data_IF_864930554039
#
_entry.id   IF_864930554039
#
_cell.length_a   1.000
_cell.length_b   1.000
_cell.length_c   1.000
_cell.angle_alpha   90.00
_cell.angle_beta   90.00
_cell.angle_gamma   90.00
#
_symmetry.space_group_name_H-M   'P 1'
#
loop_
_entity.id
_entity.type
_entity.pdbx_description
1 polymer ?
#
# COMPACT_ATOMS: atom_id res chain seq x y z
N UNK A 1 7.68 -28.50 -8.17
CA UNK A 1 6.39 -27.65 -9.35
C UNK A 1 7.00 -26.65 -9.68
N UNK A 2 7.83 -25.70 -9.26
CA UNK A 2 8.30 -24.62 -9.24
C UNK A 2 9.76 -24.78 -9.90
N UNK A 3 10.42 -25.77 -10.24
CA UNK A 3 11.42 -26.26 -10.66
C UNK A 3 11.09 -26.46 -12.16
N UNK A 4 9.97 -27.64 -12.71
CA UNK A 4 9.26 -27.92 -13.49
C UNK A 4 9.17 -26.80 -14.36
N UNK A 5 8.49 -25.81 -13.91
CA UNK A 5 7.76 -24.58 -14.67
C UNK A 5 9.29 -23.96 -15.24
N UNK A 6 9.86 -23.65 -14.61
CA UNK A 6 10.95 -22.51 -14.79
C UNK A 6 11.98 -23.46 -15.89
N UNK A 7 11.90 -25.01 -16.09
CA UNK A 7 12.79 -25.49 -17.04
C UNK A 7 12.42 -25.25 -18.60
N UNK A 8 10.90 -25.08 -18.72
CA UNK A 8 10.53 -24.65 -20.13
C UNK A 8 10.16 -23.17 -20.41
N UNK A 9 10.47 -22.63 -19.70
CA UNK A 9 10.36 -21.16 -19.91
C UNK A 9 11.69 -19.98 -20.23
N UNK A 10 12.91 -21.07 -19.69
CA UNK A 10 14.19 -19.75 -19.78
C UNK A 10 15.33 -20.44 -20.59
N UNK A 11 16.21 -20.02 -20.88
CA UNK A 11 17.38 -19.96 -21.19
C UNK A 11 18.69 -20.83 -20.46
N UNK A 12 19.22 -22.12 -20.69
CA UNK A 12 19.91 -22.98 -20.00
C UNK A 12 20.36 -22.32 -18.44
N UNK A 13 21.52 -21.19 -18.74
CA UNK A 13 22.20 -20.12 -17.57
C UNK A 13 21.16 -19.51 -17.35
N UNK A 14 20.21 -18.92 -17.62
CA UNK A 14 19.24 -18.38 -16.25
C UNK A 14 18.39 -19.23 -15.71
N UNK A 15 18.04 -20.44 -16.01
CA UNK A 15 17.44 -21.73 -15.67
C UNK A 15 18.72 -22.35 -14.47
N UNK A 16 19.61 -22.28 -14.85
CA UNK A 16 20.60 -23.16 -13.91
C UNK A 16 20.90 -22.11 -12.40
N UNK A 17 21.31 -20.65 -12.79
CA UNK A 17 21.10 -19.60 -12.10
C UNK A 17 19.76 -19.90 -11.35
N UNK A 18 18.50 -19.37 -11.76
CA UNK A 18 17.30 -19.89 -10.64
C UNK A 18 17.06 -21.16 -10.11
N UNK A 19 17.50 -22.30 -10.62
CA UNK A 19 17.30 -23.37 -10.01
C UNK A 19 18.55 -23.44 -8.58
N UNK A 20 19.75 -22.89 -8.37
CA UNK A 20 20.71 -22.44 -7.36
C UNK A 20 20.00 -21.66 -6.55
N UNK A 21 19.39 -20.68 -7.11
CA UNK A 21 18.94 -20.01 -6.37
C UNK A 21 17.99 -20.48 -5.14
N UNK A 22 17.49 -20.96 -5.96
CA UNK A 22 15.73 -21.64 -5.18
C UNK A 22 16.61 -23.20 -4.31
N UNK A 23 16.96 -23.32 -4.51
CA UNK A 23 17.93 -24.97 -3.59
C UNK A 23 18.44 -23.86 -2.20
N UNK A 24 19.37 -22.42 -2.09
CA UNK A 24 19.71 -21.97 -1.70
C UNK A 24 18.21 -21.53 -0.60
N UNK A 25 17.84 -20.81 -1.26
CA UNK A 25 16.28 -20.33 -0.33
C UNK A 25 15.89 -21.82 0.19
N UNK A 26 15.88 -22.56 -0.29
CA UNK A 26 15.19 -23.62 0.35
C UNK A 26 16.06 -24.73 1.66
N UNK A 27 17.22 -24.35 1.08
CA UNK A 27 17.97 -24.77 2.53
C UNK A 27 18.27 -23.97 3.66
N UNK A 28 18.47 -22.69 3.03
CA UNK A 28 17.76 -22.07 4.65
C UNK A 28 16.39 -21.99 5.14
N UNK A 29 15.91 -22.49 4.53
CA UNK A 29 14.25 -22.75 4.72
C UNK A 29 14.77 -23.90 5.55
N UNK A 30 14.93 -24.57 5.68
CA UNK A 30 14.75 -26.06 6.37
C UNK A 30 15.98 -25.63 7.89
N UNK A 31 16.92 -24.95 7.01
CA UNK A 31 17.59 -24.38 9.04
C UNK A 31 17.02 -23.98 9.41
N UNK A 32 16.31 -22.76 9.25
CA UNK A 32 15.40 -22.15 9.96
C UNK A 32 13.86 -22.74 10.90
N UNK A 33 13.50 -23.85 10.23
CA UNK A 33 12.39 -24.53 10.72
C UNK A 33 13.21 -25.27 11.57
N UNK A 34 14.49 -26.13 11.10
CA UNK A 34 14.87 -26.75 12.16
C UNK A 34 15.72 -26.32 13.47
N UNK A 35 15.73 -24.98 13.49
CA UNK A 35 15.73 -23.70 14.64
C UNK A 35 14.57 -23.53 15.17
N UNK A 36 13.36 -23.05 14.74
CA UNK A 36 12.17 -22.73 15.21
C UNK A 36 11.85 -24.53 15.58
N UNK A 37 12.07 -25.62 15.28
CA UNK A 37 11.55 -27.05 16.26
C UNK A 37 11.91 -26.93 17.58
N UNK A 38 13.69 -26.65 17.55
CA UNK A 38 14.63 -26.58 18.52
C UNK A 38 14.31 -25.96 19.18
N UNK A 39 13.47 -24.77 19.55
CA UNK A 39 13.30 -23.48 20.45
C UNK A 39 11.85 -23.94 20.78
N UNK A 40 10.65 -24.73 20.19
CA UNK A 40 9.69 -25.42 20.35
C UNK A 40 9.09 -23.83 20.20
N UNK A 41 9.54 -22.90 18.79
CA UNK A 41 8.76 -22.12 18.36
C UNK A 41 7.85 -22.08 16.73
N UNK A 42 7.30 -21.40 16.28
CA UNK A 42 6.77 -21.15 15.67
C UNK A 42 6.27 -19.81 14.70
N UNK A 43 6.52 -19.37 13.92
CA UNK A 43 5.94 -18.52 12.91
C UNK A 43 4.83 -18.60 12.66
N UNK A 44 3.90 -16.59 12.33
CA UNK A 44 3.07 -16.54 11.79
C UNK A 44 2.58 -17.36 10.81
N UNK A 45 3.26 -17.90 9.35
CA UNK A 45 2.70 -18.96 8.67
C UNK A 45 2.85 -20.41 9.73
N UNK A 46 3.82 -20.97 9.82
CA UNK A 46 3.39 -22.09 10.78
C UNK A 46 2.20 -21.85 11.62
N UNK A 47 2.07 -21.04 12.65
CA UNK A 47 0.70 -20.86 13.00
C UNK A 47 -0.74 -21.22 12.31
N UNK A 48 -0.31 -20.82 10.93
CA UNK A 48 -1.82 -20.80 10.18
C UNK A 48 -2.02 -22.07 9.76
N UNK A 49 -0.50 -22.64 8.90
CA UNK A 49 -0.58 -24.05 8.49
C UNK A 49 -1.15 -24.98 9.59
N UNK A 50 -0.78 -24.61 11.05
CA UNK A 50 -0.42 -25.98 11.81
C UNK A 50 -2.14 -25.96 12.36
N UNK A 51 -2.73 -24.43 12.23
CA UNK A 51 -4.34 -24.42 12.66
C UNK A 51 -5.09 -25.04 12.14
N UNK A 52 -4.82 -25.01 10.60
CA UNK A 52 -5.56 -25.70 9.81
C UNK A 52 -5.31 -26.99 9.74
N UNK A 53 -4.20 -27.76 9.99
CA UNK A 53 -4.01 -29.07 10.31
C UNK A 53 -5.01 -29.60 11.82
N UNK A 54 -4.87 -28.79 12.90
CA UNK A 54 -5.83 -28.95 14.08
C UNK A 54 -6.96 -28.94 13.15
N UNK A 55 -7.63 -27.97 12.39
CA UNK A 55 -9.30 -28.18 12.41
C UNK A 55 -9.36 -29.20 11.48
N UNK A 56 -8.90 -30.09 10.83
CA UNK A 56 -8.67 -30.33 9.32
C UNK A 56 -9.26 -32.06 10.69
N UNK A 57 -8.30 -32.17 11.76
CA UNK A 57 -8.48 -33.91 12.33
C UNK A 57 -8.84 -33.65 13.68
N UNK A 58 -9.11 -32.14 14.32
CA UNK A 58 -10.24 -32.55 15.39
C UNK A 58 -11.51 -32.17 15.24
N UNK A 59 -11.74 -31.00 14.25
CA UNK A 59 -12.94 -30.39 13.69
C UNK A 59 -13.68 -29.63 15.20
N UNK A 60 -12.34 -29.12 16.14
CA UNK A 60 -13.16 -28.66 17.55
C UNK A 60 -12.91 -27.34 17.04
N UNK A 61 -14.03 -26.40 16.65
CA UNK A 61 -14.01 -25.41 16.88
C UNK A 61 -15.62 -24.50 17.54
N UNK A 62 -15.90 -23.52 18.27
CA UNK A 62 -16.79 -23.50 18.40
C UNK A 62 -17.47 -23.09 17.25
N UNK A 63 -18.67 -23.05 17.66
CA UNK A 63 -19.49 -22.78 16.41
C UNK A 63 -19.85 -21.02 16.06
N UNK A 64 -19.45 -20.85 15.02
CA UNK A 64 -19.74 -19.04 14.62
C UNK A 64 -21.37 -19.19 13.35
N UNK A 65 -21.61 -18.44 14.03
CA UNK A 65 -22.95 -18.05 12.93
C UNK A 65 -22.32 -16.74 12.02
N UNK A 66 -21.73 -16.18 12.21
CA UNK A 66 -21.57 -14.84 11.40
C UNK A 66 -19.81 -15.07 11.24
N UNK A 67 -19.01 -14.79 10.38
CA UNK A 67 -17.76 -14.58 10.59
C UNK A 67 -17.15 -13.20 9.30
N UNK A 68 -16.67 -11.80 9.98
CA UNK A 68 -16.75 -10.64 9.04
C UNK A 68 -14.90 -10.74 8.95
N UNK A 69 -15.09 -10.56 8.13
CA UNK A 69 -13.45 -10.14 8.04
C UNK A 69 -13.28 -8.92 7.44
N UNK A 70 -12.30 -7.70 7.60
CA UNK A 70 -11.95 -6.64 7.28
C UNK A 70 -11.01 -6.36 6.95
N UNK A 71 -10.39 -5.29 5.52
CA UNK A 71 -9.28 -5.14 4.86
C UNK A 71 -9.04 -6.24 4.20
N UNK A 72 -10.35 -6.92 3.79
CA UNK A 72 -9.68 -8.62 2.97
C UNK A 72 -9.66 -8.52 1.24
N UNK A 73 -8.89 -7.34 1.02
CA UNK A 73 -7.54 -7.31 -0.05
C UNK A 73 -6.43 -7.28 0.67
N UNK A 74 -5.97 -7.52 1.68
CA UNK A 74 -4.87 -7.81 2.26
C UNK A 74 -4.74 -9.07 2.46
N UNK A 75 -6.07 -10.25 2.12
CA UNK A 75 -5.44 -11.64 2.41
C UNK A 75 -4.51 -12.10 1.82
N UNK A 76 -4.03 -13.19 2.49
CA UNK A 76 -2.68 -14.28 1.69
C UNK A 76 -3.59 -15.33 1.63
N UNK A 77 -2.78 -16.46 0.53
CA UNK A 77 -3.31 -17.56 0.18
C UNK A 77 -3.51 -18.73 1.35
N UNK A 78 -2.52 -18.28 2.18
CA UNK A 78 -2.82 -18.90 3.79
C UNK A 78 -3.44 -18.83 4.54
N UNK A 79 -3.62 -17.16 4.75
CA UNK A 79 -4.95 -16.89 5.42
C UNK A 79 -6.29 -17.12 4.88
N UNK A 80 -6.64 -17.24 3.54
CA UNK A 80 -7.61 -17.24 2.50
C UNK A 80 -7.75 -19.17 2.65
N UNK A 81 -6.91 -20.06 3.06
CA UNK A 81 -7.47 -21.27 3.06
C UNK A 81 -7.27 -22.00 4.60
N UNK A 82 -7.16 -21.31 5.67
CA UNK A 82 -7.82 -21.11 6.88
C UNK A 82 -8.97 -20.80 7.21
N UNK A 83 -9.52 -19.61 5.98
CA UNK A 83 -10.93 -19.12 6.49
C UNK A 83 -11.74 -19.87 6.06
N UNK A 84 -11.29 -20.32 4.64
CA UNK A 84 -12.20 -21.29 4.19
C UNK A 84 -12.40 -22.46 5.12
N UNK A 85 -11.04 -23.60 5.54
CA UNK A 85 -11.42 -24.36 6.47
C UNK A 85 -12.71 -23.92 7.57
N UNK A 86 -12.68 -22.89 8.28
CA UNK A 86 -13.27 -22.21 9.40
C UNK A 86 -14.63 -22.11 8.83
N UNK A 87 -14.98 -21.98 7.68
CA UNK A 87 -16.80 -21.65 6.83
C UNK A 87 -17.08 -23.00 6.92
N UNK A 88 -16.06 -23.95 6.31
CA UNK A 88 -16.47 -25.10 6.24
C UNK A 88 -17.26 -26.17 6.96
N UNK A 89 -16.17 -26.28 7.91
CA UNK A 89 -16.43 -26.58 9.33
C UNK A 89 -17.79 -25.90 10.17
N UNK A 90 -17.36 -25.12 10.28
CA UNK A 90 -19.04 -23.97 10.86
C UNK A 90 -19.85 -23.83 10.25
N UNK A 91 -20.38 -24.25 9.06
CA UNK A 91 -21.34 -23.54 8.24
C UNK A 91 -21.51 -22.32 8.41
N UNK A 92 -20.98 -21.13 8.60
CA UNK A 92 -21.21 -20.05 9.35
C UNK A 92 -21.28 -18.66 7.86
N UNK A 93 -21.96 -18.29 7.63
CA UNK A 93 -22.05 -17.20 7.43
C UNK A 93 -20.97 -16.03 7.00
N UNK A 94 -20.31 -15.85 5.64
CA UNK A 94 -19.61 -15.07 5.38
C UNK A 94 -19.96 -13.50 5.19
N UNK A 95 -18.70 -12.64 5.70
CA UNK A 95 -18.73 -11.29 5.09
C UNK A 95 -17.25 -10.48 5.23
N UNK A 96 -17.21 -10.49 4.09
CA UNK A 96 -15.87 -9.17 4.04
C UNK A 96 -15.82 -8.15 3.40
N UNK A 97 -15.57 -6.97 3.77
CA UNK A 97 -14.98 -6.21 3.89
C UNK A 97 -13.88 -5.58 3.13
N UNK A 98 -13.58 -4.41 2.24
CA UNK A 98 -12.60 -3.98 1.94
C UNK A 98 -12.31 -3.09 0.29
N UNK A 99 -11.13 -2.84 0.22
CA UNK A 99 -10.94 -1.84 -0.71
C UNK A 99 -9.94 -1.90 -1.80
N UNK A 100 -10.33 -2.46 -3.14
CA UNK A 100 -8.79 -3.11 -3.81
C UNK A 100 -8.01 -2.12 -4.17
N UNK A 101 -8.39 -0.79 -4.09
CA UNK A 101 -7.40 0.77 -4.40
C UNK A 101 -6.26 0.68 -3.20
N UNK A 102 -6.79 -0.08 -1.81
CA UNK A 102 -5.97 0.45 -1.04
C UNK A 102 -5.03 -1.62 -0.66
N UNK A 103 -5.41 -2.33 -1.40
CA UNK A 103 -4.28 -3.27 -1.70
C UNK A 103 -2.25 -2.73 -1.78
N UNK A 104 -1.91 -3.14 -1.04
CA UNK A 104 -0.80 -2.01 -0.76
C UNK A 104 0.62 -3.15 -0.39
N UNK A 105 -0.03 -4.46 0.21
CA UNK A 105 0.56 -5.61 0.85
C UNK A 105 1.07 -6.80 0.00
N UNK A 106 1.50 -6.33 -1.56
CA UNK A 106 1.78 -7.61 -2.19
C UNK A 106 3.28 -8.58 -1.64
N UNK A 107 4.05 -7.37 -1.20
CA UNK A 107 5.22 -7.87 -0.61
C UNK A 107 5.38 -8.98 0.79
N UNK A 108 3.79 -8.86 1.18
CA UNK A 108 3.65 -9.92 2.76
C UNK A 108 3.31 -11.08 1.97
N UNK A 109 2.54 -11.40 0.78
CA UNK A 109 2.18 -12.47 0.40
C UNK A 109 0.77 -12.18 -0.04
N UNK A 110 0.32 -10.93 0.27
CA UNK A 110 -0.95 -10.96 0.26
C UNK A 110 -1.66 -10.76 -2.06
N UNK A 111 -2.74 -11.38 -1.68
CA UNK A 111 -3.46 -11.63 -3.13
C UNK A 111 -4.48 -11.44 -3.36
N UNK A 112 -4.41 -10.14 -4.68
CA UNK A 112 -5.80 -9.08 -4.72
C UNK A 112 -6.62 -9.73 -5.61
N UNK A 113 -6.06 -11.00 -6.29
CA UNK A 113 -7.11 -11.77 -7.00
C UNK A 113 -8.24 -12.80 -6.37
N UNK A 114 -7.58 -13.24 -5.38
CA UNK A 114 -8.67 -13.31 -4.26
C UNK A 114 -9.87 -12.63 -3.65
N UNK A 115 -9.42 -11.23 -3.73
CA UNK A 115 -10.73 -10.22 -3.66
C UNK A 115 -11.42 -9.74 -4.72
N UNK A 116 -10.56 -9.86 -5.56
CA UNK A 116 -11.68 -9.78 -7.19
C UNK A 116 -12.67 -10.30 -7.59
N UNK A 117 -11.59 -11.73 -7.23
CA UNK A 117 -12.74 -12.89 -7.80
C UNK A 117 -13.28 -13.41 -6.72
N UNK A 118 -13.94 -12.66 -5.68
CA UNK A 118 -14.86 -13.16 -4.59
C UNK A 118 -15.95 -14.17 -5.19
N UNK A 119 -16.54 -13.91 -6.06
CA UNK A 119 -17.89 -14.54 -6.33
C UNK A 119 -17.43 -16.07 -6.73
N UNK A 120 -16.12 -16.29 -7.48
CA UNK A 120 -15.67 -17.34 -8.05
C UNK A 120 -15.40 -18.17 -6.53
N UNK A 121 -14.73 -17.77 -5.90
CA UNK A 121 -14.82 -19.24 -4.24
C UNK A 121 -15.83 -18.69 -3.60
N UNK A 122 -16.98 -18.13 -3.47
CA UNK A 122 -18.49 -17.78 -2.83
C UNK A 122 -19.16 -17.54 -3.92
N UNK A 123 -20.12 -18.62 -4.58
CA UNK A 123 -20.49 -19.14 -5.69
C UNK A 123 -22.09 -18.25 -5.46
N UNK A 124 -22.52 -18.19 -4.10
CA UNK A 124 -23.94 -17.68 -3.50
C UNK A 124 -23.55 -16.16 -3.21
N UNK A 125 -22.34 -15.65 -3.56
CA UNK A 125 -22.20 -14.39 -2.72
C UNK A 125 -23.17 -13.24 -3.38
N UNK A 126 -22.92 -11.81 -2.59
CA UNK A 126 -23.59 -10.55 -2.91
C UNK A 126 -22.67 -9.83 -2.88
N UNK A 127 -22.39 -9.06 -3.85
CA UNK A 127 -21.40 -7.53 -4.01
C UNK A 127 -22.13 -6.01 -3.45
N UNK A 128 -21.80 -5.92 -2.22
CA UNK A 128 -22.59 -4.73 -2.27
C UNK A 128 -21.31 -3.29 -2.24
N UNK A 129 -21.49 -2.44 -2.71
CA UNK A 129 -20.82 -1.20 -3.00
C UNK A 129 -20.83 0.10 -1.90
N UNK A 130 -20.23 0.66 -1.58
CA UNK A 130 -20.15 1.56 -0.03
C UNK A 130 -19.89 2.86 -1.17
N UNK A 131 -20.46 3.44 -1.77
CA UNK A 131 -19.89 4.44 -2.62
C UNK A 131 -19.73 5.65 -1.80
N UNK A 132 -20.21 6.39 -0.57
CA UNK A 132 -20.32 7.55 0.08
C UNK A 132 -18.78 7.27 1.10
N UNK A 133 -18.31 8.52 0.94
CA UNK A 133 -16.79 8.89 1.96
C UNK A 133 -17.03 10.30 2.31
N UNK A 134 -16.94 10.14 3.70
CA UNK A 134 -16.65 11.30 4.88
C UNK A 134 -15.50 11.94 5.26
N UNK A 135 -14.38 11.16 4.20
CA UNK A 135 -12.83 11.71 4.93
C UNK A 135 -12.75 12.78 3.73
N UNK A 136 -12.22 12.46 2.86
CA UNK A 136 -11.82 13.40 1.58
C UNK A 136 -12.76 14.22 1.13
N UNK A 137 -12.46 15.31 0.48
CA UNK A 137 -13.16 16.43 -0.49
C UNK A 137 -13.48 15.82 -1.82
N UNK A 138 -14.77 16.20 -2.40
CA UNK A 138 -14.99 15.33 -3.71
C UNK A 138 -13.64 15.33 -5.15
N UNK A 139 -13.25 16.68 -4.58
CA UNK A 139 -12.28 17.42 -5.57
C UNK A 139 -10.92 16.37 -5.87
N UNK A 140 -10.52 15.86 -4.40
CA UNK A 140 -9.40 15.40 -3.75
C UNK A 140 -9.65 13.59 -4.16
N UNK A 141 -11.06 13.18 -4.43
CA UNK A 141 -11.42 12.07 -4.37
C UNK A 141 -11.57 11.80 -6.56
N UNK A 142 -12.24 12.53 -7.15
CA UNK A 142 -12.06 12.74 -8.40
C UNK A 142 -10.69 12.11 -8.70
N UNK A 143 -9.47 13.31 -8.39
CA UNK A 143 -8.02 13.30 -8.68
C UNK A 143 -7.61 11.79 -8.65
N UNK A 144 -8.02 11.69 -7.20
CA UNK A 144 -6.89 10.07 -6.88
C UNK A 144 -8.03 9.15 -7.17
N UNK A 145 -9.27 8.83 -7.38
CA UNK A 145 -10.17 7.96 -8.13
C UNK A 145 -9.72 7.66 -9.71
N UNK A 146 -9.42 8.69 -10.09
CA UNK A 146 -9.19 9.15 -11.95
C UNK A 146 -8.20 8.34 -12.30
N UNK A 147 -6.77 8.64 -10.99
CA UNK A 147 -5.51 8.12 -10.81
C UNK A 147 -5.24 6.77 -10.71
N UNK A 148 -6.14 5.80 -10.01
CA UNK A 148 -5.93 4.55 -9.42
C UNK A 148 -6.72 3.98 -10.72
N UNK A 149 -7.87 4.30 -11.23
CA UNK A 149 -8.86 3.57 -12.12
C UNK A 149 -8.09 3.51 -13.55
N UNK A 150 -6.73 3.85 -13.60
CA UNK A 150 -6.24 3.76 -15.09
C UNK A 150 -6.03 2.30 -14.99
N UNK A 151 -5.56 1.63 -14.20
CA UNK A 151 -5.61 0.22 -14.00
C UNK A 151 -6.64 -0.54 -13.98
N UNK A 152 -7.00 -1.04 -15.61
CA UNK A 152 -8.24 -1.71 -16.17
C UNK A 152 -8.58 -3.07 -15.02
N UNK A 153 -7.68 -3.55 -13.97
CA UNK A 153 -7.82 -4.66 -13.45
C UNK A 153 -8.68 -4.65 -11.61
N UNK A 154 -8.77 -3.44 -11.76
CA UNK A 154 -9.78 -2.84 -10.63
C UNK A 154 -10.86 -2.59 -10.90
N UNK A 155 -11.68 -2.59 -9.89
CA UNK A 155 -13.32 -2.21 -9.69
C UNK A 155 -13.09 -1.05 -9.90
N UNK A 156 -14.47 -0.62 -10.91
CA UNK A 156 -14.77 0.62 -11.05
C UNK A 156 -15.15 1.31 -10.02
N UNK A 157 -15.18 2.17 -9.13
CA UNK A 157 -16.00 2.97 -8.40
C UNK A 157 -16.46 4.71 -8.69
N UNK A 158 -17.17 5.07 -8.02
CA UNK A 158 -17.93 6.41 -8.22
C UNK A 158 -18.14 6.96 -6.77
N UNK A 159 -17.02 7.05 -5.61
CA UNK A 159 -16.97 7.59 -4.55
C UNK A 159 -17.80 9.32 -4.42
N UNK A 160 -18.74 9.20 -3.38
CA UNK A 160 -19.30 10.80 -3.80
C UNK A 160 -19.29 11.05 -2.19
N UNK A 161 -18.56 12.44 -2.04
CA UNK A 161 -18.57 13.14 -0.78
C UNK A 161 -19.44 14.23 -0.88
N UNK A 162 -20.10 14.50 0.48
CA UNK A 162 -21.00 16.07 0.53
C UNK A 162 -19.45 16.90 0.91
N UNK A 163 -18.14 16.78 0.84
CA UNK A 163 -17.27 17.90 1.16
C UNK A 163 -16.87 17.84 0.02
N UNK A 164 -16.52 19.63 -0.21
CA UNK A 164 -15.99 20.06 -1.21
C UNK A 164 -14.99 21.06 -0.61
N UNK A 165 -13.84 20.77 -1.63
CA UNK A 165 -12.57 22.18 -1.14
C UNK A 165 -12.17 22.17 -2.26
N UNK A 166 -11.77 23.66 -2.64
CA UNK A 166 -11.76 24.23 -4.30
C UNK A 166 -9.67 23.54 -3.99
N UNK A 167 -9.43 23.31 -4.79
CA UNK A 167 -7.85 22.63 -4.82
C UNK A 167 -7.19 21.78 -3.63
N UNK A 168 -7.76 20.71 -3.66
CA UNK A 168 -7.27 20.18 -2.48
C UNK A 168 -5.66 19.15 -2.31
N UNK A 169 -5.54 19.68 -3.34
CA UNK A 169 -3.40 19.39 -3.70
C UNK A 169 -3.27 19.83 -4.60
N UNK A 170 -1.91 20.89 -3.36
CA UNK A 170 -1.19 21.48 -3.87
C UNK A 170 0.18 21.02 -4.50
N UNK A 171 0.87 21.15 -5.49
CA UNK A 171 2.16 21.20 -5.76
C UNK A 171 3.00 22.05 -5.49
N UNK A 172 3.85 21.80 -4.71
CA UNK A 172 4.87 22.72 -4.44
C UNK A 172 6.67 22.06 -5.22
N UNK A 173 6.96 23.27 -5.79
CA UNK A 173 8.12 22.60 -6.56
C UNK A 173 9.60 23.53 -5.96
N UNK A 174 10.43 22.83 -5.02
CA UNK A 174 11.58 23.20 -4.76
C UNK A 174 12.57 22.22 -4.87
N UNK A 175 13.94 22.28 -5.26
CA UNK A 175 14.91 21.84 -5.35
C UNK A 175 15.45 21.06 -4.51
N UNK A 176 15.65 22.46 -2.83
CA UNK A 176 16.36 22.29 -1.63
C UNK A 176 15.16 21.36 -1.06
N UNK A 177 15.39 20.27 -0.93
CA UNK A 177 14.58 19.45 0.06
C UNK A 177 14.26 20.02 1.29
N UNK A 178 15.25 20.36 1.97
CA UNK A 178 15.19 21.10 3.31
C UNK A 178 14.60 22.09 3.30
N UNK A 179 14.63 23.27 2.74
CA UNK A 179 13.96 24.56 2.54
C UNK A 179 12.56 24.16 2.06
N UNK A 180 12.47 23.18 1.28
CA UNK A 180 10.89 22.57 0.88
C UNK A 180 9.54 22.42 1.80
N UNK A 181 10.33 21.63 2.91
CA UNK A 181 9.46 20.58 3.92
C UNK A 181 9.35 22.46 5.00
N UNK A 182 10.58 22.85 5.07
CA UNK A 182 10.36 24.20 6.17
C UNK A 182 9.12 25.07 5.54
N UNK A 183 9.45 25.52 3.94
CA UNK A 183 8.38 26.19 3.99
C UNK A 183 7.08 26.13 3.98
N UNK A 184 6.88 24.35 3.63
CA UNK A 184 5.68 23.88 3.62
C UNK A 184 5.00 24.29 5.21
N UNK A 185 5.89 23.70 6.12
CA UNK A 185 5.56 23.64 7.33
C UNK A 185 5.28 25.50 8.08
N UNK A 186 6.03 26.29 7.49
CA UNK A 186 6.08 27.49 8.08
C UNK A 186 4.64 28.13 7.49
N UNK A 187 4.34 27.81 6.00
CA UNK A 187 2.92 28.18 5.39
C UNK A 187 1.76 27.82 6.63
N UNK A 188 1.77 26.39 6.55
CA UNK A 188 1.11 26.19 7.65
C UNK A 188 0.56 26.56 9.07
N UNK A 189 1.79 26.65 9.51
CA UNK A 189 2.08 27.23 10.69
C UNK A 189 1.34 28.87 10.93
N UNK A 190 1.35 29.34 9.69
CA UNK A 190 0.35 30.88 9.49
C UNK A 190 -1.15 30.38 9.26
N UNK A 191 -1.42 29.74 8.46
CA UNK A 191 -2.66 29.13 8.99
C UNK A 191 -3.47 28.34 10.11
N UNK A 192 -2.35 28.43 11.21
CA UNK A 192 -2.83 27.67 12.20
C UNK A 192 -3.57 26.17 12.28
N UNK A 193 -2.74 25.34 11.23
CA UNK A 193 -2.67 24.04 10.66
C UNK A 193 -1.59 23.31 11.89
N UNK A 194 -2.24 22.49 13.00
CA UNK A 194 -1.14 21.96 13.83
C UNK A 194 -1.16 20.18 13.31
N UNK A 195 -2.45 19.36 12.82
CA UNK A 195 -2.40 18.23 12.60
C UNK A 195 -1.95 18.02 11.37
N UNK A 196 -0.59 17.66 11.09
CA UNK A 196 -0.04 17.30 10.28
C UNK A 196 0.68 15.70 10.01
N UNK A 197 0.74 15.31 8.90
CA UNK A 197 1.33 13.75 8.30
C UNK A 197 2.12 14.09 7.42
N UNK A 198 3.65 13.66 7.35
CA UNK A 198 4.18 14.02 6.52
C UNK A 198 4.73 11.95 6.01
N UNK A 199 4.62 11.99 4.82
CA UNK A 199 4.52 11.08 3.82
C UNK A 199 5.77 10.78 3.16
N UNK A 200 6.75 9.61 3.03
CA UNK A 200 7.53 9.29 2.11
C UNK A 200 7.26 8.11 1.50
N UNK A 201 7.98 7.36 0.75
CA UNK A 201 8.29 6.11 0.48
C UNK A 201 8.48 5.18 0.75
N UNK A 202 9.95 5.74 1.32
CA UNK A 202 11.17 4.17 2.27
C UNK A 202 11.32 5.22 3.49
N UNK A 203 11.55 4.41 4.76
CA UNK A 203 11.80 4.98 6.16
C UNK A 203 13.10 6.19 5.89
N UNK A 204 14.17 6.05 5.70
CA UNK A 204 14.88 6.92 5.01
C UNK A 204 14.74 8.33 4.35
N UNK A 205 13.65 8.38 4.03
CA UNK A 205 13.02 9.76 3.15
C UNK A 205 13.16 10.96 3.42
N UNK A 206 12.76 10.69 5.03
CA UNK A 206 12.76 12.03 5.60
C UNK A 206 13.78 12.75 6.29
N UNK A 207 14.85 11.81 6.34
CA UNK A 207 16.72 12.40 6.42
C UNK A 207 16.76 13.42 5.47
N UNK A 208 16.63 13.50 4.01
CA UNK A 208 16.79 14.28 3.07
C UNK A 208 16.03 15.63 3.27
N UNK A 209 15.19 15.77 4.18
CA UNK A 209 14.45 16.85 4.48
C UNK A 209 14.81 17.31 5.55
N UNK A 210 15.13 16.58 6.49
CA UNK A 210 15.45 17.54 7.78
C UNK A 210 17.01 17.95 8.22
N UNK A 211 17.02 18.71 8.96
CA UNK A 211 18.13 19.47 9.65
C UNK A 211 17.92 19.45 10.64
N UNK A 212 19.55 20.28 11.69
CA UNK A 212 19.55 20.56 13.08
C UNK A 212 18.38 21.12 13.44
N UNK A 213 17.94 21.58 12.73
CA UNK A 213 16.80 22.68 13.64
C UNK A 213 15.62 22.07 13.73
N UNK A 214 15.37 20.28 13.69
CA UNK A 214 13.95 19.73 13.85
C UNK A 214 14.71 18.90 15.47
N UNK A 215 13.83 19.10 16.13
CA UNK A 215 13.49 17.89 17.00
C UNK A 215 13.02 16.82 16.42
N UNK A 216 13.72 15.65 16.94
CA UNK A 216 13.22 14.06 16.88
C UNK A 216 12.61 13.62 17.99
N UNK A 217 11.62 12.98 17.78
CA UNK A 217 11.41 12.28 19.37
C UNK A 217 10.75 10.88 18.52
N UNK A 218 10.99 9.62 18.46
CA UNK A 218 10.96 8.48 17.75
C UNK A 218 10.46 8.82 16.13
N UNK A 219 8.69 8.50 15.78
CA UNK A 219 8.40 9.32 14.41
C UNK A 219 7.88 10.57 14.60
N UNK A 220 7.89 11.42 15.55
CA UNK A 220 7.84 12.72 15.93
C UNK A 220 8.73 13.56 15.65
N UNK A 221 8.46 14.64 14.78
CA UNK A 221 9.27 15.73 14.81
C UNK A 221 8.44 17.10 14.39
N UNK A 222 9.72 17.86 15.05
CA UNK A 222 9.26 19.14 15.92
C UNK A 222 10.28 20.44 14.90
N UNK A 223 9.50 21.00 14.50
CA UNK A 223 10.44 22.14 13.68
C UNK A 223 9.31 23.63 14.13
N UNK A 224 9.87 24.75 15.05
CA UNK A 224 9.20 25.83 15.43
C UNK A 224 8.26 25.51 16.62
N UNK A 225 7.16 26.03 16.23
CA UNK A 225 5.63 25.66 17.10
C UNK A 225 4.59 24.56 16.45
N UNK A 226 5.44 23.80 15.05
CA UNK A 226 4.67 22.68 14.64
C UNK A 226 5.48 21.42 14.95
N UNK A 227 4.64 20.30 15.33
CA UNK A 227 5.07 19.24 15.36
C UNK A 227 4.26 18.08 14.52
N UNK A 228 4.83 17.16 13.88
CA UNK A 228 4.38 16.63 12.69
C UNK A 228 4.94 14.92 13.07
N UNK A 229 3.97 14.00 12.29
CA UNK A 229 4.20 12.80 12.64
C UNK A 229 4.97 12.24 10.99
N UNK A 230 6.20 11.45 11.08
CA UNK A 230 6.84 10.91 9.55
C UNK A 230 6.12 9.56 9.73
N UNK A 231 5.75 9.11 8.96
CA UNK A 231 5.36 7.56 8.09
C UNK A 231 6.03 7.37 6.64
N UNK A 232 6.37 6.28 6.45
CA UNK A 232 5.94 5.02 5.00
C UNK A 232 4.25 5.46 4.68
N UNK A 233 3.81 5.48 3.57
CA UNK A 233 3.09 5.69 2.79
C UNK A 233 2.29 4.13 3.59
N UNK A 234 3.59 3.24 3.33
CA UNK A 234 2.55 2.02 4.05
C UNK A 234 1.84 1.46 5.17
N UNK A 235 2.47 2.34 6.11
CA UNK A 235 2.41 2.80 7.56
C UNK A 235 1.27 3.14 7.88
N UNK A 236 1.24 4.60 6.81
CA UNK A 236 -0.26 5.48 7.37
C UNK A 236 -1.59 4.85 6.67
N UNK A 237 -1.09 3.43 6.72
CA UNK A 237 -2.42 2.88 6.18
C UNK A 237 -3.56 2.20 7.40
N UNK A 238 -4.65 3.27 6.68
CA UNK A 238 -5.56 2.84 8.36
C UNK A 238 -5.84 4.20 9.17
N UNK A 239 -4.47 5.24 9.25
CA UNK A 239 -4.77 6.41 9.80
C UNK A 239 -5.37 7.70 8.76
N UNK A 240 -5.67 8.87 9.16
CA UNK A 240 -5.69 10.43 8.58
C UNK A 240 -5.31 10.88 9.20
N UNK A 241 -5.16 12.50 8.36
CA UNK A 241 -4.82 13.65 9.42
C UNK A 241 -5.59 14.47 8.15
N UNK A 242 -5.93 15.80 9.38
CA UNK A 242 -6.04 17.51 8.82
C UNK A 242 -5.01 17.57 7.35
N UNK A 243 -4.21 17.98 7.37
CA UNK A 243 -3.00 17.38 6.39
C UNK A 243 -1.97 16.61 6.08
N UNK A 244 -1.56 16.52 4.71
CA UNK A 244 -0.48 15.42 4.30
C UNK A 244 0.56 15.85 3.69
N UNK A 245 1.62 16.04 3.63
CA UNK A 245 2.75 16.18 3.44
C UNK A 245 3.29 15.23 2.39
N UNK A 246 3.37 14.69 1.03
CA UNK A 246 3.74 13.93 0.20
C UNK A 246 5.20 14.14 -0.14
N UNK A 247 6.70 13.50 0.30
CA UNK A 247 7.88 14.08 0.16
C UNK A 247 8.55 13.26 -0.74
N UNK A 248 9.37 13.40 -1.26
CA UNK A 248 10.28 12.28 -2.32
C UNK A 248 9.74 11.90 -3.61
N UNK A 249 8.46 13.22 -3.89
CA UNK A 249 8.35 12.76 -5.57
C UNK A 249 8.72 13.60 -6.64
N UNK A 250 9.91 12.05 -6.84
CA UNK A 250 10.74 12.47 -8.03
C UNK A 250 10.85 11.16 -8.77
N UNK A 251 11.51 11.62 -10.14
CA UNK A 251 11.18 10.26 -10.95
C UNK A 251 12.85 9.41 -10.81
N UNK A 252 13.07 9.04 -9.82
CA UNK A 252 14.55 8.41 -9.17
C UNK A 252 13.99 6.69 -8.94
N UNK A 253 15.13 6.14 -8.65
CA UNK A 253 15.08 4.94 -8.42
C UNK A 253 14.30 4.16 -6.88
N UNK A 254 14.54 5.14 -5.99
CA UNK A 254 13.99 5.17 -5.01
C UNK A 254 12.85 5.97 -4.42
N UNK A 255 12.32 6.60 -5.48
CA UNK A 255 11.22 7.91 -5.69
C UNK A 255 10.17 7.17 -5.74
N UNK A 256 8.79 7.95 -6.13
CA UNK A 256 7.65 7.53 -6.36
C UNK A 256 6.81 7.82 -7.96
N UNK A 257 6.81 6.45 -8.73
CA UNK A 257 7.04 5.43 -8.06
C UNK A 257 8.37 4.99 -8.35
N UNK A 258 8.74 3.76 -7.57
CA UNK A 258 10.04 3.27 -6.97
C UNK A 258 10.27 2.59 -8.57
N UNK A 259 11.33 2.71 -9.03
CA UNK A 259 12.11 2.13 -10.39
C UNK A 259 12.54 0.35 -9.95
N UNK A 260 12.80 0.05 -8.61
CA UNK A 260 13.18 -1.32 -8.41
C UNK A 260 12.32 -2.50 -9.01
N UNK A 261 12.87 -3.35 -10.04
CA UNK A 261 11.78 -4.36 -10.10
C UNK A 261 12.09 -5.45 -9.38
N UNK A 262 11.12 -6.31 -9.30
CA UNK A 262 10.84 -7.46 -8.29
C UNK A 262 11.82 -8.31 -9.29
N UNK A 263 12.47 -8.98 -8.52
CA UNK A 263 13.38 -10.02 -9.08
C UNK A 263 12.60 -11.02 -10.01
N UNK A 264 13.17 -11.38 -11.19
CA UNK A 264 12.52 -12.72 -12.45
C UNK A 264 12.06 -13.85 -11.26
N UNK A 265 12.90 -14.44 -10.21
CA UNK A 265 12.04 -15.29 -9.91
C UNK A 265 10.82 -15.65 -8.99
N UNK A 266 10.40 -14.27 -8.80
CA UNK A 266 9.27 -13.98 -7.84
C UNK A 266 8.10 -14.30 -9.03
N UNK A 267 8.11 -14.06 -10.21
CA UNK A 267 7.26 -14.25 -11.02
C UNK A 267 6.31 -15.77 -10.85
N UNK A 268 7.45 -16.71 -10.36
CA UNK A 268 7.18 -18.14 -10.08
C UNK A 268 6.61 -18.29 -8.59
N UNK A 269 6.35 -17.38 -7.93
CA UNK A 269 5.53 -17.66 -6.53
C UNK A 269 4.41 -16.90 -6.72
N UNK A 270 4.62 -15.66 -7.01
CA UNK A 270 3.45 -14.84 -7.30
C UNK A 270 2.94 -14.39 -8.76
N UNK A 271 1.79 -15.46 -9.11
CA UNK A 271 0.86 -15.70 -10.16
C UNK A 271 0.12 -14.57 -10.74
N UNK A 272 0.66 -13.00 -10.42
CA UNK A 272 0.43 -12.21 -10.38
C UNK A 272 1.11 -10.86 -10.97
N UNK A 273 1.38 -11.26 -12.61
CA UNK A 273 1.75 -10.31 -13.54
C UNK A 273 1.13 -8.91 -13.25
N UNK A 274 2.14 -7.51 -12.86
CA UNK A 274 1.44 -5.89 -13.09
C UNK A 274 1.05 -6.23 -14.91
N UNK A 275 -0.26 -6.00 -15.05
CA UNK A 275 -0.96 -5.91 -16.31
C UNK A 275 -0.65 -4.62 -16.85
N UNK A 276 -0.46 -3.22 -15.79
CA UNK A 276 -0.69 -2.06 -15.76
C UNK A 276 0.94 -1.44 -15.25
N UNK A 277 1.32 -0.69 -16.07
CA UNK A 277 2.42 -0.47 -15.07
C UNK A 277 2.52 0.18 -13.76
N UNK A 278 3.48 -0.06 -13.22
CA UNK A 278 3.29 0.22 -11.52
C UNK A 278 1.91 -0.05 -10.73
N UNK A 279 1.22 -0.89 -10.86
CA UNK A 279 0.33 -1.07 -10.54
C UNK A 279 -0.08 -0.90 -9.04
N UNK A 280 0.77 -1.46 -7.98
CA UNK A 280 0.78 -1.37 -6.68
C UNK A 280 1.60 -0.10 -6.40
N UNK A 281 2.26 0.56 -7.01
CA UNK A 281 2.74 2.04 -6.88
C UNK A 281 1.71 3.04 -7.07
N UNK A 282 0.80 2.97 -8.06
CA UNK A 282 -0.45 3.62 -7.98
C UNK A 282 -1.52 3.67 -7.20
N UNK A 283 -1.64 2.23 -6.21
CA UNK A 283 -2.57 2.56 -5.33
C UNK A 283 -2.24 2.64 -3.94
N UNK A 284 -0.72 2.76 -3.86
CA UNK A 284 0.09 3.48 -2.87
C UNK A 284 0.08 4.89 -3.15
N UNK A 285 0.17 5.15 -4.26
CA UNK A 285 -0.07 6.66 -4.41
C UNK A 285 -1.22 7.46 -4.15
N UNK A 286 -2.65 6.59 -4.78
CA UNK A 286 -3.65 6.45 -3.68
C UNK A 286 -4.31 6.80 -2.76
N UNK A 287 -3.83 5.37 -1.72
CA UNK A 287 -3.51 6.17 -0.29
C UNK A 287 -2.91 6.78 -0.08
N UNK A 288 -1.74 7.69 -0.19
CA UNK A 288 -0.87 8.55 -0.06
C UNK A 288 -2.00 9.47 0.02
N UNK A 289 -2.65 9.84 -1.35
CA UNK A 289 -3.48 11.17 -1.13
C UNK A 289 -4.63 10.71 -1.13
N UNK A 290 -5.42 9.78 -0.15
CA UNK A 290 -6.06 9.62 0.61
C UNK A 290 -6.40 9.81 2.31
N UNK A 291 -5.24 10.20 2.79
CA UNK A 291 -5.06 9.69 3.97
C UNK A 291 -5.23 11.38 4.57
N UNK A 292 -5.38 12.13 3.94
CA UNK A 292 -5.88 13.63 4.10
C UNK A 292 -7.31 13.65 5.03
N UNK A 293 -7.55 14.17 5.33
CA UNK A 293 -9.35 15.09 5.48
C UNK A 293 -9.65 16.31 4.84
N UNK A 294 -8.18 17.10 4.35
CA UNK A 294 -8.51 18.52 3.80
C UNK A 294 -7.98 18.87 2.88
N UNK A 295 -5.97 18.79 2.97
CA UNK A 295 -5.02 19.12 1.61
C UNK A 295 -4.23 18.38 1.82
N UNK A 296 -3.74 17.99 0.64
CA UNK A 296 -2.48 17.46 0.20
C UNK A 296 -2.25 18.14 -0.12
N UNK A 297 -0.24 18.39 0.37
CA UNK A 297 0.56 18.95 -0.31
C UNK A 297 1.60 18.04 -0.98
N UNK A 298 2.50 18.31 -1.86
CA UNK A 298 2.90 17.44 -2.73
C UNK A 298 4.63 18.36 -3.02
N UNK A 299 5.70 17.59 -2.12
CA UNK A 299 7.13 18.37 -2.56
C UNK A 299 7.38 17.54 -3.50
N UNK A 300 7.82 18.30 -4.78
CA UNK A 300 8.70 17.90 -5.87
C UNK A 300 9.34 18.53 -6.50
N UNK A 301 10.70 17.82 -7.28
CA UNK A 301 11.57 18.97 -7.72
C UNK A 301 10.93 19.35 -8.53
N UNK A 302 12.00 20.79 -9.46
CA UNK A 302 11.67 21.33 -10.48
C UNK A 302 11.83 20.62 -11.68
N UNK A 303 13.13 19.72 -11.37
CA UNK A 303 13.60 19.16 -12.25
C UNK A 303 13.59 17.75 -12.42
N UNK A 304 12.76 16.88 -13.09
CA UNK A 304 12.76 15.56 -12.31
C UNK A 304 11.74 14.86 -11.63
N UNK A 305 10.62 15.30 -11.61
CA UNK A 305 9.54 15.33 -11.06
C UNK A 305 9.01 13.75 -11.65
N UNK A 306 8.04 13.41 -10.71
CA UNK A 306 7.04 12.23 -10.18
C UNK A 306 6.66 11.78 -11.49
N UNK A 307 6.48 10.76 -12.70
CA UNK A 307 5.76 10.21 -13.67
C UNK A 307 4.32 10.51 -12.96
N UNK A 308 3.68 10.07 -12.14
CA UNK A 308 2.64 10.58 -10.91
C UNK A 308 2.48 11.77 -11.07
N UNK A 309 3.16 12.95 -10.86
CA UNK A 309 2.73 14.46 -10.81
C UNK A 309 2.69 14.93 -12.05
N UNK A 310 3.59 14.46 -13.05
CA UNK A 310 3.35 15.21 -14.47
C UNK A 310 2.00 14.28 -15.14
N UNK A 311 1.51 13.25 -14.69
CA UNK A 311 0.31 12.51 -15.24
C UNK A 311 -1.12 13.56 -14.67
N UNK A 312 -1.31 13.10 -13.21
CA UNK A 312 -2.19 14.19 -12.03
C UNK A 312 -2.37 15.65 -13.20
N UNK A 313 -1.54 16.44 -13.47
CA UNK A 313 -1.66 17.70 -13.87
C UNK A 313 -1.75 18.09 -15.16
N UNK A 314 -1.57 16.50 -16.10
CA UNK A 314 -2.24 16.44 -17.28
C UNK A 314 -3.83 16.49 -17.16
N UNK A 315 -4.41 15.31 -16.51
CA UNK A 315 -5.62 15.47 -16.22
C UNK A 315 -6.32 15.76 -15.88
N UNK A 316 -6.03 16.63 -14.77
CA UNK A 316 -6.74 17.70 -13.56
C UNK A 316 -5.84 18.64 -13.03
N UNK A 317 -5.56 19.50 -13.86
CA UNK A 317 -5.10 20.84 -13.55
C UNK A 317 -5.86 21.63 -13.14
N UNK A 318 -6.83 22.00 -13.47
CA UNK A 318 -7.74 22.78 -12.83
C UNK A 318 -8.22 22.56 -11.62
N UNK A 319 -8.08 21.35 -11.10
CA UNK A 319 -8.21 21.01 -9.27
C UNK A 319 -6.98 21.25 -8.95
N UNK A 320 -5.85 20.94 -9.07
CA UNK A 320 -4.19 20.83 -8.86
C UNK A 320 -3.86 22.65 -8.43
N UNK A 321 -3.25 22.88 -7.60
CA UNK A 321 -2.63 24.40 -7.13
C UNK A 321 -1.12 24.24 -7.02
N UNK A 322 -0.31 24.63 -8.67
CA UNK A 322 0.72 24.14 -8.71
C UNK A 322 1.43 26.14 -8.17
N UNK A 323 2.51 25.65 -7.08
CA UNK A 323 2.96 26.37 -6.74
C UNK A 323 4.78 26.69 -6.73
N UNK A 324 5.46 27.92 -7.10
CA UNK A 324 7.17 27.72 -6.92
C UNK A 324 7.14 28.41 -5.72
N UNK A 325 6.42 29.74 -4.56
CA UNK A 325 6.81 30.02 -3.76
C UNK A 325 5.60 30.21 -2.82
N UNK A 326 5.38 29.59 -1.28
CA UNK A 326 4.54 29.29 -0.57
C UNK A 326 4.28 30.88 0.63
N UNK A 327 3.21 32.05 -0.18
CA UNK A 327 3.20 33.63 0.75
C UNK A 327 1.86 32.97 1.40
#
# INVERSE_FOLDING_TARGET
MILKKIRYTLNIKEYLKNKSLILFIFNIHILYQDSLNKENALDFNDMINKSISVLRETKLIKKYKYIIVDEYQDTSLTKFNLLNEIINITGANFLAVGDDFQSIYRFTGCNLHIFLNFTKYFKYSKIFHIINTYRNPQELINVAGSFVMKNKSQQRKNLVSQKHLSKPIIIYFQDNKIQALKDVLIYLDKQNIKEIMVLGRNNKDITKYIDKTYKQDDDMYTFNNISFRYLTIHKSKGLESNTVILINMENSSLGMPTKIKDEKILKYVNNTKDIYPYEEERRLFYVALTRTKNKTYIISPTKNESIFITEIKKDKSNILQIKNRLQ
#
